data_IF_339933727290
#
_entry.id   IF_339933727290
#
_cell.length_a   1.000
_cell.length_b   1.000
_cell.length_c   1.000
_cell.angle_alpha   90.00
_cell.angle_beta   90.00
_cell.angle_gamma   90.00
#
_symmetry.space_group_name_H-M   'P 1'
#
loop_
_entity.id
_entity.type
_entity.pdbx_description
1 polymer ?
#
# COMPACT_ATOMS: atom_id res chain seq x y z
N UNK A 1 16.69 20.77 31.12
CA UNK A 1 15.97 19.90 29.87
C UNK A 1 16.31 19.82 28.45
N UNK A 2 16.99 18.71 28.27
CA UNK A 2 17.51 19.19 26.52
C UNK A 2 17.09 17.73 26.05
N UNK A 3 16.05 17.71 25.61
CA UNK A 3 15.25 16.80 24.89
C UNK A 3 16.11 16.23 23.66
N UNK A 4 17.06 15.33 24.57
CA UNK A 4 18.15 14.84 23.11
C UNK A 4 17.35 13.31 22.27
N UNK A 5 16.97 13.80 21.36
CA UNK A 5 16.20 13.05 20.37
C UNK A 5 16.64 12.08 19.94
N UNK A 6 16.20 10.75 20.28
CA UNK A 6 16.80 9.83 19.38
C UNK A 6 17.06 9.30 18.01
N UNK A 7 18.51 9.42 17.44
CA UNK A 7 18.61 9.75 16.22
C UNK A 7 19.24 8.28 15.63
N UNK A 8 18.60 7.37 14.47
CA UNK A 8 19.33 6.66 13.80
C UNK A 8 19.73 7.20 11.83
N UNK A 9 21.02 7.06 12.32
CA UNK A 9 21.03 7.28 10.43
C UNK A 9 20.75 9.21 10.24
N UNK A 10 19.97 9.40 9.31
CA UNK A 10 20.05 10.81 8.63
C UNK A 10 18.50 11.32 9.16
N UNK A 11 17.82 10.37 10.61
CA UNK A 11 16.34 10.20 10.73
C UNK A 11 16.03 10.66 12.17
N UNK A 12 15.76 11.73 12.69
CA UNK A 12 15.17 11.93 14.39
C UNK A 12 14.16 11.55 14.22
N UNK A 13 13.50 10.48 15.48
CA UNK A 13 12.94 9.67 15.78
C UNK A 13 12.45 10.34 16.75
N UNK A 14 10.65 10.75 16.07
CA UNK A 14 9.60 11.51 17.00
C UNK A 14 8.75 10.25 17.91
N UNK A 15 7.34 10.94 17.56
CA UNK A 15 6.43 10.29 18.70
C UNK A 15 6.45 8.33 17.89
N UNK A 16 5.39 7.56 18.61
CA UNK A 16 4.93 6.51 18.24
C UNK A 16 3.94 6.73 17.54
N UNK A 17 3.43 5.64 16.42
CA UNK A 17 2.54 6.41 16.01
C UNK A 17 1.70 5.15 15.54
N UNK A 18 2.68 3.90 15.88
CA UNK A 18 1.90 2.40 15.74
C UNK A 18 2.04 1.29 16.50
N UNK A 19 1.77 0.48 16.60
CA UNK A 19 2.58 -1.00 17.29
C UNK A 19 1.94 -2.16 16.96
N UNK A 20 2.55 -2.91 16.24
CA UNK A 20 2.30 -4.80 16.21
C UNK A 20 2.70 -5.94 16.83
N UNK A 21 2.13 -6.62 17.07
CA UNK A 21 2.64 -8.24 17.85
C UNK A 21 4.44 -7.95 17.69
N UNK A 22 4.78 -7.58 16.59
CA UNK A 22 6.63 -7.74 16.55
C UNK A 22 7.77 -6.46 16.15
N UNK A 23 6.57 -5.27 15.86
CA UNK A 23 7.08 -4.04 15.33
C UNK A 23 6.37 -2.92 15.79
N UNK A 24 7.75 -2.00 15.86
CA UNK A 24 6.66 -0.72 16.44
C UNK A 24 7.15 0.27 15.66
N UNK A 25 6.33 1.21 14.86
CA UNK A 25 6.01 2.34 14.34
C UNK A 25 6.09 3.61 15.14
N UNK A 26 7.28 4.45 14.56
CA UNK A 26 7.46 5.77 14.98
C UNK A 26 7.49 6.54 13.88
N UNK A 27 7.16 7.53 14.62
CA UNK A 27 7.22 9.28 13.19
C UNK A 27 8.46 9.51 13.28
N UNK A 28 8.93 9.87 11.89
CA UNK A 28 10.39 10.44 11.95
C UNK A 28 10.46 11.58 11.30
N UNK A 29 11.38 12.58 10.98
CA UNK A 29 11.77 13.57 10.17
C UNK A 29 13.26 13.19 9.76
N UNK A 30 13.33 13.34 8.67
CA UNK A 30 14.66 13.11 7.96
C UNK A 30 15.14 14.35 7.45
N UNK A 31 16.85 14.25 8.35
CA UNK A 31 17.60 15.80 8.81
C UNK A 31 17.59 16.64 7.47
N UNK A 32 17.60 16.01 6.21
CA UNK A 32 18.33 16.59 5.29
C UNK A 32 17.07 16.50 4.00
N UNK A 33 16.38 16.50 4.28
CA UNK A 33 15.11 16.94 3.16
C UNK A 33 14.13 17.33 3.96
N UNK A 34 14.26 17.62 5.33
CA UNK A 34 12.77 17.63 6.16
C UNK A 34 11.60 16.39 6.21
N UNK A 35 11.42 15.76 5.24
CA UNK A 35 10.54 14.90 4.72
C UNK A 35 10.18 14.06 6.08
N UNK A 36 8.71 13.80 6.34
CA UNK A 36 8.08 13.04 7.40
C UNK A 36 8.03 11.45 7.00
N UNK A 37 8.64 10.50 7.79
CA UNK A 37 8.62 9.31 7.81
C UNK A 37 7.97 8.28 8.41
N UNK A 38 7.26 7.27 7.94
CA UNK A 38 7.30 6.38 8.87
C UNK A 38 8.20 5.08 9.43
N UNK A 39 8.49 5.24 10.88
CA UNK A 39 10.14 4.37 10.96
C UNK A 39 9.60 2.83 11.57
N UNK A 40 9.18 1.82 10.33
CA UNK A 40 8.91 0.41 11.28
C UNK A 40 10.00 -0.11 12.14
N UNK A 41 10.41 -0.23 12.75
CA UNK A 41 11.33 -0.86 14.19
C UNK A 41 11.19 -2.17 14.39
N UNK A 42 11.86 -3.07 14.21
CA UNK A 42 11.71 -4.34 15.00
C UNK A 42 13.45 -4.92 15.21
N UNK A 43 12.87 -5.47 16.08
CA UNK A 43 14.18 -6.22 17.18
C UNK A 43 14.60 -7.67 16.39
N UNK A 44 16.03 -7.67 15.50
CA UNK A 44 16.55 -8.67 15.65
C UNK A 44 16.71 -9.69 16.41
N UNK A 45 17.03 -9.77 17.84
CA UNK A 45 16.96 -10.76 18.74
C UNK A 45 14.91 -11.89 18.47
N UNK A 46 14.38 -11.22 18.49
CA UNK A 46 12.82 -11.56 18.51
C UNK A 46 12.85 -12.46 17.19
N UNK A 47 13.27 -12.44 15.98
CA UNK A 47 13.43 -13.00 14.84
C UNK A 47 13.81 -14.19 14.65
N UNK A 48 12.62 -15.06 14.43
CA UNK A 48 13.20 -16.62 13.94
C UNK A 48 13.61 -16.40 12.24
N UNK A 49 14.19 -17.55 12.07
CA UNK A 49 14.96 -17.57 10.31
C UNK A 49 13.03 -17.47 9.42
N UNK A 50 12.14 -17.79 10.14
CA UNK A 50 10.81 -17.59 9.29
C UNK A 50 10.84 -16.22 8.76
N UNK A 51 10.87 -15.54 10.06
CA UNK A 51 10.48 -13.68 10.43
C UNK A 51 11.56 -13.36 9.68
N UNK A 52 12.95 -13.39 9.30
CA UNK A 52 13.93 -13.37 8.41
C UNK A 52 13.81 -13.25 7.21
N UNK A 53 13.00 -14.18 6.34
CA UNK A 53 12.50 -14.58 5.17
C UNK A 53 11.62 -13.89 5.43
N UNK A 54 10.68 -13.32 5.73
CA UNK A 54 9.64 -13.05 5.63
C UNK A 54 9.46 -11.52 5.03
N UNK A 55 10.68 -11.01 6.40
CA UNK A 55 11.25 -9.34 6.24
C UNK A 55 12.02 -8.98 5.15
N UNK A 56 12.89 -10.18 4.65
CA UNK A 56 13.55 -9.87 3.49
C UNK A 56 12.21 -10.11 2.08
N UNK A 57 11.64 -10.60 2.03
CA UNK A 57 10.34 -10.75 0.97
C UNK A 57 9.73 -9.77 1.01
N UNK A 58 9.40 -9.02 2.14
CA UNK A 58 8.83 -7.68 2.23
C UNK A 58 9.10 -6.70 1.65
N UNK A 59 10.62 -6.47 1.83
CA UNK A 59 11.38 -5.43 1.54
C UNK A 59 11.76 -5.72 -0.32
N UNK A 60 11.77 -6.24 -0.59
CA UNK A 60 11.95 -6.70 -1.99
C UNK A 60 10.84 -6.45 -2.86
N UNK A 61 9.47 -6.89 -2.47
CA UNK A 61 8.11 -6.47 -2.40
C UNK A 61 8.10 -4.92 -2.93
N UNK A 62 8.39 -4.11 -1.37
CA UNK A 62 8.02 -3.06 -1.76
C UNK A 62 9.19 -2.24 -2.39
N UNK A 63 10.25 -2.84 -2.62
CA UNK A 63 11.61 -2.17 -4.04
C UNK A 63 10.89 -2.31 -5.19
N UNK A 64 9.83 -3.26 -5.67
CA UNK A 64 8.98 -3.47 -6.71
C UNK A 64 7.67 -2.54 -6.95
N UNK A 65 6.80 -1.86 -5.89
CA UNK A 65 6.41 -1.17 -6.02
C UNK A 65 6.04 0.78 -5.94
N UNK A 66 5.82 0.68 -6.96
CA UNK A 66 5.44 2.30 -7.45
C UNK A 66 3.82 2.66 -7.77
N UNK A 67 3.48 2.62 -6.89
CA UNK A 67 2.16 3.55 -7.22
C UNK A 67 1.47 4.91 -6.11
N UNK A 68 0.51 5.92 -6.80
CA UNK A 68 0.09 6.64 -5.67
C UNK A 68 -0.66 5.92 -4.56
N UNK A 69 -0.76 5.20 -4.95
CA UNK A 69 -1.91 4.25 -3.49
C UNK A 69 -1.10 3.46 -3.05
N UNK A 70 0.16 2.74 -3.21
CA UNK A 70 0.89 1.92 -2.24
C UNK A 70 2.10 2.85 -1.54
N UNK A 71 2.24 2.73 -0.15
CA UNK A 71 3.28 2.87 0.92
C UNK A 71 4.72 2.82 -0.11
N UNK A 72 5.83 3.88 0.07
CA UNK A 72 6.78 3.49 -0.39
C UNK A 72 7.39 2.89 0.85
N UNK A 73 8.73 2.49 0.48
CA UNK A 73 10.29 2.40 1.27
C UNK A 73 10.89 3.40 0.76
N UNK A 74 11.81 4.02 1.68
CA UNK A 74 12.55 4.60 1.38
C UNK A 74 14.15 4.28 1.52
N UNK A 75 14.44 3.35 2.82
CA UNK A 75 15.85 2.97 3.08
C UNK A 75 14.92 1.96 4.41
N UNK A 76 16.45 0.97 4.08
CA UNK A 76 16.11 0.37 5.56
C UNK A 76 17.68 0.24 6.18
N UNK A 77 17.61 0.94 7.80
CA UNK A 77 18.60 0.68 8.40
C UNK A 77 18.81 -0.48 9.29
N UNK A 78 20.04 -0.69 9.29
CA UNK A 78 20.35 -1.75 10.09
C UNK A 78 21.03 -1.79 11.25
N UNK A 79 20.68 -1.39 12.62
CA UNK A 79 21.54 -0.72 13.71
C UNK A 79 21.33 -1.48 14.87
N UNK A 80 22.48 -2.54 15.23
CA UNK A 80 22.14 -3.99 16.37
C UNK A 80 21.80 -3.11 17.81
N UNK A 81 20.35 -3.47 18.17
CA UNK A 81 19.76 -4.70 17.84
C UNK A 81 18.66 -5.26 16.96
N UNK A 82 18.20 -3.75 16.08
CA UNK A 82 17.24 -3.66 15.62
C UNK A 82 17.25 -3.10 14.18
N UNK A 83 16.88 -3.25 13.54
CA UNK A 83 16.03 -3.39 11.69
C UNK A 83 15.26 -1.90 11.74
N UNK A 84 15.15 -1.10 10.51
CA UNK A 84 14.42 0.18 10.98
C UNK A 84 13.80 0.31 9.18
N UNK A 85 12.59 -0.14 9.24
CA UNK A 85 12.14 0.31 7.32
C UNK A 85 11.72 1.62 7.55
N UNK A 86 12.19 2.57 6.95
CA UNK A 86 11.78 3.96 6.46
C UNK A 86 10.85 4.07 5.36
N UNK A 87 9.79 4.27 5.67
CA UNK A 87 8.71 4.56 4.74
C UNK A 87 7.93 5.45 4.09
N UNK A 88 7.35 5.88 3.45
CA UNK A 88 6.41 7.03 3.37
C UNK A 88 5.22 6.76 4.34
N UNK A 89 5.15 8.47 5.06
CA UNK A 89 4.35 8.45 6.23
C UNK A 89 2.77 9.10 5.51
N UNK A 90 1.58 8.49 6.03
CA UNK A 90 0.34 8.55 5.78
C UNK A 90 0.04 9.36 7.35
N UNK A 91 -0.35 10.11 7.03
CA UNK A 91 -0.45 11.01 8.74
C UNK A 91 -2.09 11.30 8.76
N UNK A 92 -3.24 10.54 8.16
CA UNK A 92 -4.12 10.46 8.97
C UNK A 92 -4.77 9.36 9.02
N UNK A 93 -4.28 8.60 9.39
CA UNK A 93 -4.35 6.83 10.91
C UNK A 93 -4.91 6.06 9.35
N UNK A 94 -5.51 4.52 10.27
CA UNK A 94 -5.90 3.53 9.48
C UNK A 94 -7.40 3.87 9.21
N UNK A 95 -7.83 3.53 8.25
CA UNK A 95 -9.40 3.40 7.38
C UNK A 95 -10.02 2.75 8.13
N UNK A 96 -9.50 1.50 9.25
CA UNK A 96 -10.45 0.98 10.18
C UNK A 96 -10.98 1.99 10.96
N UNK A 97 -9.73 2.57 11.75
CA UNK A 97 -10.26 3.31 12.97
C UNK A 97 -11.21 4.76 12.57
N UNK A 98 -10.65 5.28 11.12
CA UNK A 98 -11.73 6.46 10.48
C UNK A 98 -13.37 5.75 10.39
N UNK A 99 -13.51 4.72 10.01
CA UNK A 99 -15.00 3.95 9.94
C UNK A 99 -15.98 3.55 11.22
N UNK A 100 -14.66 3.07 12.42
CA UNK A 100 -15.00 2.53 13.69
C UNK A 100 -15.47 3.66 14.23
N UNK A 101 -14.81 5.39 14.09
CA UNK A 101 -15.15 6.56 14.67
C UNK A 101 -16.03 7.02 14.18
N UNK A 102 -16.34 6.80 13.07
CA UNK A 102 -17.35 7.98 11.85
C UNK A 102 -18.00 7.19 11.52
N UNK A 103 -18.60 5.97 11.50
CA UNK A 103 -19.66 5.00 11.14
C UNK A 103 -19.50 4.83 9.55
N UNK A 104 -20.13 3.85 8.97
CA UNK A 104 -19.64 3.69 7.07
C UNK A 104 -19.70 4.49 6.47
N UNK A 105 -18.77 4.70 5.61
CA UNK A 105 -18.62 5.23 4.45
C UNK A 105 -20.25 5.78 3.01
N UNK A 106 -20.86 7.04 3.29
CA UNK A 106 -21.79 7.07 1.94
C UNK A 106 -20.66 6.62 0.88
N UNK A 107 -21.54 6.55 -0.20
CA UNK A 107 -21.50 5.24 -1.16
C UNK A 107 -20.39 6.36 -2.10
N UNK A 108 -20.73 7.56 -2.41
CA UNK A 108 -20.00 8.11 -3.24
C UNK A 108 -18.36 8.72 -2.74
N UNK A 109 -18.73 8.60 -1.43
CA UNK A 109 -16.56 8.82 -0.90
C UNK A 109 -16.44 7.31 -0.77
N UNK A 110 -17.10 6.39 -0.72
CA UNK A 110 -16.87 4.79 -0.73
C UNK A 110 -15.86 4.88 -2.14
N UNK A 111 -16.91 5.20 -3.13
CA UNK A 111 -15.98 4.75 -4.31
C UNK A 111 -15.11 5.36 -4.45
N UNK A 112 -14.84 6.58 -4.11
CA UNK A 112 -13.10 6.79 -4.83
C UNK A 112 -12.33 6.26 -3.46
N UNK A 113 -12.24 6.24 -2.37
CA UNK A 113 -11.60 5.49 -2.06
C UNK A 113 -11.55 3.60 -2.61
N UNK A 114 -12.50 3.18 -2.52
CA UNK A 114 -12.37 2.02 -3.44
C UNK A 114 -11.66 1.57 -4.92
N UNK A 115 -12.13 2.85 -6.05
CA UNK A 115 -11.46 2.94 -6.77
C UNK A 115 -9.32 2.98 -6.61
N UNK A 116 -8.94 3.45 -5.74
CA UNK A 116 -7.50 3.40 -5.16
C UNK A 116 -7.32 2.52 -4.41
N UNK A 117 -8.23 1.72 -3.95
CA UNK A 117 -7.86 -0.10 -3.53
C UNK A 117 -7.54 -0.69 -4.58
N UNK A 118 -8.56 -0.61 -5.63
CA UNK A 118 -8.38 -1.45 -7.03
C UNK A 118 -7.26 -1.41 -7.86
N UNK A 119 -7.66 -0.01 -8.05
CA UNK A 119 -5.97 0.60 -8.76
C UNK A 119 -4.48 -0.19 -8.18
N UNK A 120 -4.60 -0.18 -6.27
CA UNK A 120 -3.44 -0.57 -6.03
C UNK A 120 -2.94 -1.90 -6.25
N UNK A 121 -4.03 -2.68 -5.94
CA UNK A 121 -4.26 -3.90 -6.34
C UNK A 121 -4.10 -4.63 -7.59
N UNK A 122 -4.72 -3.67 -8.77
CA UNK A 122 -4.51 -4.14 -10.18
C UNK A 122 -3.22 -3.89 -10.61
N UNK A 123 -2.57 -3.32 -10.08
CA UNK A 123 -0.91 -3.10 -10.28
C UNK A 123 -0.26 -4.08 -9.16
N UNK A 124 -0.51 -3.83 -8.42
CA UNK A 124 0.58 -5.74 -7.85
C UNK A 124 0.63 -6.94 -8.46
N UNK A 125 -1.10 -6.85 -8.97
CA UNK A 125 -1.18 -8.41 -9.49
C UNK A 125 -1.16 -8.48 -11.19
N UNK A 126 -0.99 -7.16 -11.48
CA UNK A 126 -0.10 -7.05 -12.68
C UNK A 126 1.62 -7.25 -12.83
N UNK A 127 2.17 -7.41 -11.59
CA UNK A 127 3.56 -7.81 -11.03
C UNK A 127 3.48 -8.89 -10.62
N UNK A 128 2.46 -9.81 -10.94
CA UNK A 128 2.24 -11.08 -9.84
C UNK A 128 2.58 -10.99 -9.18
N UNK A 129 2.02 -9.46 -7.63
CA UNK A 129 2.17 -9.77 -6.51
C UNK A 129 1.22 -9.96 -5.96
N UNK A 130 0.81 -10.91 -5.32
CA UNK A 130 -0.22 -10.99 -4.11
C UNK A 130 -0.24 -10.54 -3.13
N UNK A 131 -0.75 -10.14 -2.23
CA UNK A 131 -1.10 -9.11 -1.04
C UNK A 131 -1.59 -10.15 -0.14
N UNK A 132 -2.27 -11.03 0.20
CA UNK A 132 -2.45 -11.95 1.18
C UNK A 132 -2.81 -11.35 2.59
N UNK A 133 -3.14 -10.43 2.71
CA UNK A 133 -3.59 -9.82 4.40
C UNK A 133 -4.66 -8.01 3.82
N UNK A 134 -5.41 -8.36 2.88
CA UNK A 134 -5.69 -7.36 2.60
C UNK A 134 -7.11 -6.87 3.78
N UNK A 135 -7.12 -5.48 4.18
CA UNK A 135 -7.90 -5.24 5.42
C UNK A 135 -7.68 -3.85 6.10
N UNK A 136 -8.63 -3.34 6.10
CA UNK A 136 -9.17 -2.07 6.68
C UNK A 136 -8.19 -1.14 7.62
N UNK A 137 -7.09 -2.00 8.17
CA UNK A 137 -6.00 -1.58 9.30
C UNK A 137 -4.75 -1.20 8.32
N UNK A 138 -4.89 -2.06 6.77
CA UNK A 138 -3.35 -1.62 6.17
C UNK A 138 -4.15 -1.17 4.92
N UNK A 139 -4.78 -0.18 5.18
CA UNK A 139 -5.63 0.83 4.25
C UNK A 139 -4.89 2.14 5.29
N UNK A 140 -4.12 2.77 4.97
CA UNK A 140 -4.00 4.36 5.55
C UNK A 140 -4.37 5.04 4.78
N UNK A 141 -4.93 6.39 5.38
CA UNK A 141 -5.01 7.61 4.73
C UNK A 141 -4.27 8.68 5.17
N UNK A 142 -3.64 8.93 3.62
CA UNK A 142 -2.57 10.06 3.87
C UNK A 142 -3.18 11.37 3.91
N UNK A 143 -4.18 11.41 3.18
CA UNK A 143 -5.10 12.88 3.47
C UNK A 143 -6.51 12.06 3.20
N UNK A 144 -7.74 13.21 3.86
CA UNK A 144 -8.83 12.28 3.60
C UNK A 144 -9.56 11.43 2.43
N UNK A 145 -9.10 11.65 1.62
CA UNK A 145 -9.36 11.35 0.15
C UNK A 145 -8.14 10.32 -0.63
N UNK A 146 -7.12 10.44 0.33
CA UNK A 146 -6.18 9.76 -0.25
C UNK A 146 -5.40 8.38 0.28
N UNK A 147 -5.74 7.18 -0.06
CA UNK A 147 -5.33 6.11 0.57
C UNK A 147 -3.21 5.46 0.23
N UNK A 148 -3.31 4.82 0.93
CA UNK A 148 -2.01 4.04 0.89
C UNK A 148 -2.38 2.49 1.35
N UNK A 149 -1.93 1.66 0.42
CA UNK A 149 -1.65 0.90 0.91
C UNK A 149 -0.70 0.30 1.37
N UNK A 150 -0.80 -0.71 2.75
CA UNK A 150 0.70 -0.80 3.29
C UNK A 150 0.35 -2.15 4.12
N UNK A 151 1.96 -2.56 4.49
CA UNK A 151 2.21 -3.68 5.02
C UNK A 151 2.07 -4.94 3.97
N UNK A 152 3.69 -5.37 3.93
CA UNK A 152 3.87 -6.58 2.70
C UNK A 152 4.38 -7.59 3.31
N UNK A 153 4.43 -7.94 4.75
CA UNK A 153 4.74 -8.95 5.17
C UNK A 153 4.64 -10.17 4.88
N UNK A 154 2.95 -10.59 4.50
CA UNK A 154 2.62 -11.43 3.77
C UNK A 154 2.40 -11.32 2.10
N UNK A 155 2.66 -10.19 1.96
CA UNK A 155 2.93 -10.45 0.19
C UNK A 155 4.04 -11.53 -0.50
N UNK A 156 3.86 -12.48 -1.61
CA UNK A 156 4.18 -12.83 -2.58
C UNK A 156 4.47 -12.54 -3.23
N UNK A 157 5.22 -12.87 -4.59
CA UNK A 157 5.33 -12.84 -6.06
C UNK A 157 5.46 -14.31 -6.31
N UNK A 158 3.87 -14.05 -7.56
CA UNK A 158 3.81 -15.54 -7.94
C UNK A 158 4.02 -15.67 -9.06
N UNK A 159 4.53 -17.52 -9.67
CA UNK A 159 4.48 -16.96 -11.45
C UNK A 159 2.91 -17.35 -11.76
N UNK A 160 2.81 -17.18 -13.29
CA UNK A 160 1.27 -17.03 -13.43
C UNK A 160 1.18 -19.00 -13.46
N UNK A 161 -0.31 -19.22 -12.74
CA UNK A 161 -1.15 -20.94 -13.08
C UNK A 161 -0.09 -21.11 -11.59
N UNK A 162 1.14 -20.36 -10.68
CA UNK A 162 1.40 -21.22 -9.48
C UNK A 162 0.20 -20.69 -8.60
N UNK A 163 -0.14 -22.44 -7.77
CA UNK A 163 -0.63 -21.78 -6.25
C UNK A 163 -0.05 -22.08 -4.83
N UNK A 164 -0.51 -21.42 -4.19
CA UNK A 164 -0.15 -21.37 -3.44
C UNK A 164 -0.59 -22.15 -1.79
N UNK A 165 0.40 -22.42 -1.22
CA UNK A 165 0.11 -23.50 0.02
C UNK A 165 0.07 -22.84 1.56
N UNK A 166 0.56 -21.77 1.98
CA UNK A 166 0.48 -21.12 3.27
C UNK A 166 -0.78 -20.70 3.43
N UNK A 167 -1.36 -21.03 4.71
CA UNK A 167 -2.43 -20.18 5.02
C UNK A 167 -1.88 -19.00 5.63
N UNK A 168 -2.16 -17.88 5.87
CA UNK A 168 -1.78 -16.17 6.08
C UNK A 168 -2.95 -15.45 6.14
N UNK A 169 -2.71 -14.01 6.60
CA UNK A 169 -3.37 -12.95 6.59
C UNK A 169 -4.53 -12.92 7.46
N UNK A 170 -5.39 -11.88 8.11
CA UNK A 170 -6.68 -11.90 8.59
C UNK A 170 -7.62 -12.89 8.82
N UNK A 171 -8.25 -13.65 9.68
CA UNK A 171 -9.08 -14.41 9.44
C UNK A 171 -10.64 -13.71 9.07
N UNK A 172 -11.04 -12.74 9.42
CA UNK A 172 -12.16 -11.86 8.78
C UNK A 172 -12.18 -12.07 7.27
N UNK A 173 -10.90 -11.43 7.18
CA UNK A 173 -10.82 -11.35 5.76
C UNK A 173 -10.49 -12.52 4.62
N UNK A 174 -10.09 -13.38 5.44
CA UNK A 174 -9.96 -15.08 4.76
C UNK A 174 -11.25 -15.15 3.69
N UNK A 175 -10.19 -15.88 2.92
CA UNK A 175 -11.51 -16.33 1.53
C UNK A 175 -11.96 -18.18 2.31
N UNK A 176 -12.75 -18.52 1.81
CA UNK A 176 -13.01 -19.94 2.10
C UNK A 176 -12.30 -20.98 1.47
N UNK A 177 -11.89 -21.16 0.44
CA UNK A 177 -10.73 -21.50 -0.03
C UNK A 177 -9.64 -22.18 0.93
N UNK A 178 -8.93 -21.12 1.73
CA UNK A 178 -8.25 -20.69 2.81
C UNK A 178 -8.27 -22.19 3.75
N UNK A 179 -9.62 -22.32 4.31
CA UNK A 179 -9.61 -23.11 5.18
C UNK A 179 -9.80 -24.86 4.24
N UNK A 180 -10.29 -24.68 3.05
CA UNK A 180 -10.73 -26.31 2.49
C UNK A 180 -9.81 -26.90 1.96
N UNK A 181 -9.10 -25.74 1.67
CA UNK A 181 -7.88 -26.69 0.21
C UNK A 181 -6.31 -26.41 0.76
N UNK A 182 -5.75 -27.42 0.38
CA UNK A 182 -4.43 -27.48 0.64
C UNK A 182 -3.51 -26.22 -0.18
N UNK A 183 -4.22 -25.89 -1.49
CA UNK A 183 -3.48 -25.19 -2.64
C UNK A 183 -4.71 -24.13 -3.24
N UNK A 184 -4.27 -22.93 -3.46
CA UNK A 184 -5.43 -21.87 -3.57
C UNK A 184 -4.15 -20.80 -4.46
N UNK A 185 -5.13 -20.16 -5.26
CA UNK A 185 -4.84 -18.99 -6.51
C UNK A 185 -5.24 -17.92 -5.60
N UNK A 186 -3.74 -16.93 -5.60
CA UNK A 186 -3.45 -15.80 -4.75
C UNK A 186 -4.28 -14.73 -5.05
N UNK A 187 -4.23 -14.43 -6.22
CA UNK A 187 -5.24 -13.72 -6.89
C UNK A 187 -6.49 -13.27 -6.32
N UNK A 188 -7.20 -14.71 -6.39
CA UNK A 188 -9.01 -14.96 -6.02
C UNK A 188 -8.98 -14.80 -4.56
N UNK A 189 -7.70 -15.11 -3.49
CA UNK A 189 -7.89 -15.11 -2.39
C UNK A 189 -8.09 -13.25 -1.88
N UNK A 190 -6.90 -12.34 -2.81
CA UNK A 190 -7.26 -10.81 -2.57
C UNK A 190 -8.46 -10.04 -2.66
N UNK A 191 -9.57 -10.95 -3.88
CA UNK A 191 -10.71 -10.13 -4.65
C UNK A 191 -11.65 -10.60 -3.34
N UNK A 192 -12.08 -11.65 -2.97
CA UNK A 192 -12.39 -11.87 -1.91
C UNK A 192 -12.05 -10.87 -0.62
N UNK A 193 -11.14 -10.82 -0.11
CA UNK A 193 -10.82 -9.58 0.68
C UNK A 193 -11.02 -8.39 0.37
N UNK A 194 -10.52 -7.72 -0.91
CA UNK A 194 -11.66 -6.87 -0.92
C UNK A 194 -13.05 -6.57 -0.93
N UNK A 195 -13.78 -7.77 -1.13
CA UNK A 195 -14.94 -7.52 -0.81
C UNK A 195 -15.68 -7.57 0.18
N UNK A 196 -14.66 -8.44 1.57
CA UNK A 196 -15.20 -7.72 2.54
C UNK A 196 -14.91 -6.72 2.95
N UNK A 197 -14.22 -6.41 3.04
CA UNK A 197 -13.51 -4.72 2.74
C UNK A 197 -14.54 -3.57 2.02
N UNK A 198 -14.86 -3.82 0.93
CA UNK A 198 -15.95 -3.00 0.44
C UNK A 198 -17.33 -2.94 1.32
N UNK A 199 -17.60 -4.52 1.87
CA UNK A 199 -18.32 -4.73 2.53
C UNK A 199 -18.39 -3.81 3.73
N UNK A 200 -17.50 -4.04 4.57
CA UNK A 200 -17.06 -3.04 6.00
C UNK A 200 -17.06 -1.60 5.46
N UNK A 201 -16.49 -1.07 4.72
CA UNK A 201 -16.88 0.16 4.61
C UNK A 201 -18.15 0.77 4.22
N UNK A 202 -19.05 0.15 3.69
CA UNK A 202 -20.36 0.64 3.07
C UNK A 202 -21.33 0.16 4.49
N UNK A 203 -21.15 -1.14 5.32
CA UNK A 203 -21.78 -1.62 6.33
C UNK A 203 -21.26 -0.54 8.21
N UNK A 204 -19.93 -0.26 7.83
CA UNK A 204 -18.91 -0.31 9.08
C UNK A 204 -19.06 -1.55 9.94
N UNK A 205 -18.76 -2.74 9.26
CA UNK A 205 -19.00 -3.73 9.94
C UNK A 205 -18.28 -5.41 8.85
N UNK A 206 -18.47 -6.33 9.59
CA UNK A 206 -17.98 -7.33 8.50
C UNK A 206 -18.87 -7.99 8.56
N UNK A 207 -19.15 -8.80 6.66
CA UNK A 207 -19.94 -9.43 6.15
C UNK A 207 -19.95 -11.00 7.32
N UNK A 208 -19.16 -11.74 7.61
CA UNK A 208 -18.84 -12.62 8.58
C UNK A 208 -18.20 -12.38 9.72
N UNK A 209 -19.14 -12.84 10.74
CA UNK A 209 -19.04 -12.76 11.80
C UNK A 209 -18.84 -14.32 13.38
N UNK A 210 -17.99 -14.26 13.88
CA UNK A 210 -18.45 -15.42 14.99
C UNK A 210 -17.64 -15.31 16.73
N UNK A 211 -18.40 -15.49 17.44
CA UNK A 211 -17.56 -15.11 18.79
C UNK A 211 -16.21 -15.62 18.89
N UNK A 212 -15.98 -17.36 17.93
CA UNK A 212 -14.87 -18.08 18.17
C UNK A 212 -14.14 -17.99 16.79
N UNK A 213 -13.37 -18.09 16.45
CA UNK A 213 -12.90 -19.15 15.00
C UNK A 213 -13.47 -19.86 14.46
N UNK A 214 -13.89 -20.26 15.03
CA UNK A 214 -14.70 -21.88 14.47
C UNK A 214 -16.38 -21.23 14.11
N UNK A 215 -16.69 -20.68 14.82
CA UNK A 215 -18.21 -20.10 14.32
C UNK A 215 -17.94 -18.92 13.21
N UNK A 216 -16.74 -18.15 13.03
CA UNK A 216 -15.98 -17.30 11.84
C UNK A 216 -15.97 -17.83 10.84
N UNK A 217 -15.30 -19.33 10.66
CA UNK A 217 -14.77 -20.45 9.77
C UNK A 217 -16.32 -20.78 9.23
N UNK A 218 -17.21 -21.22 9.86
CA UNK A 218 -18.49 -21.81 9.80
C UNK A 218 -19.08 -21.01 9.05
N UNK A 219 -19.42 -19.70 9.49
CA UNK A 219 -19.92 -18.22 8.23
C UNK A 219 -19.25 -18.07 7.25
N UNK A 220 -17.70 -18.04 7.38
CA UNK A 220 -17.25 -17.91 5.97
C UNK A 220 -17.61 -19.16 4.88
N UNK A 221 -17.37 -20.10 5.64
CA UNK A 221 -17.44 -21.37 4.58
C UNK A 221 -19.02 -21.39 3.91
N UNK A 222 -20.09 -20.92 4.88
CA UNK A 222 -21.57 -21.15 4.43
C UNK A 222 -21.59 -19.87 3.22
N UNK A 223 -21.11 -18.66 3.33
CA UNK A 223 -21.23 -17.86 2.48
C UNK A 223 -21.92 -16.96 2.32
N UNK A 224 -23.23 -16.89 3.44
CA UNK A 224 -24.25 -16.36 3.64
C UNK A 224 -23.62 -15.00 4.56
N UNK A 225 -24.47 -14.17 3.87
CA UNK A 225 -23.88 -12.48 4.52
C UNK A 225 -25.49 -11.66 4.23
N UNK A 226 -25.87 -10.48 4.82
CA UNK A 226 -27.20 -9.79 4.43
C UNK A 226 -26.46 -8.65 4.27
N UNK A 227 -27.36 -8.26 2.76
CA UNK A 227 -27.12 -7.09 1.99
C UNK A 227 -28.22 -5.88 2.35
N UNK A 228 -27.43 -5.10 3.02
CA UNK A 228 -28.66 -3.59 3.69
C UNK A 228 -29.22 -3.39 2.12
N UNK A 229 -30.74 -3.24 2.54
CA UNK A 229 -31.51 -2.68 1.41
C UNK A 229 -31.23 -1.14 1.07
N UNK A 230 -30.10 0.13 2.46
CA UNK A 230 -29.99 0.83 1.64
C UNK A 230 -28.63 0.96 0.87
N UNK A 231 -28.24 -0.04 0.54
CA UNK A 231 -27.24 0.19 -0.79
C UNK A 231 -27.85 -0.07 -1.80
N UNK A 232 -26.87 0.49 -2.65
CA UNK A 232 -27.25 0.85 -4.26
C UNK A 232 -27.32 -0.57 -5.17
N UNK A 233 -28.35 -1.25 -5.78
CA UNK A 233 -28.36 -2.03 -6.61
C UNK A 233 -26.78 -2.43 -7.51
N UNK A 234 -26.13 -0.92 -7.88
CA UNK A 234 -24.69 -1.80 -8.02
C UNK A 234 -23.59 -1.92 -7.03
N UNK A 235 -23.81 -1.74 -5.90
CA UNK A 235 -23.29 -1.82 -4.71
C UNK A 235 -22.97 -3.26 -4.58
N UNK A 236 -23.96 -3.46 -4.26
CA UNK A 236 -24.79 -5.27 -3.73
C UNK A 236 -24.43 -5.99 -5.03
N UNK A 237 -24.43 -5.66 -5.81
CA UNK A 237 -23.92 -6.50 -7.57
C UNK A 237 -22.39 -6.78 -7.39
N UNK A 238 -21.73 -5.66 -7.21
CA UNK A 238 -20.00 -6.08 -6.97
C UNK A 238 -19.62 -6.39 -5.60
N UNK A 239 -20.56 -6.46 -5.06
CA UNK A 239 -19.92 -6.91 -3.11
C UNK A 239 -20.64 -8.63 -3.97
N UNK A 240 -21.54 -9.40 -4.15
CA UNK A 240 -21.94 -10.52 -4.45
C UNK A 240 -21.16 -11.37 -5.64
N UNK A 241 -20.62 -10.50 -6.53
CA UNK A 241 -19.66 -11.03 -7.07
C UNK A 241 -17.98 -11.20 -6.93
N UNK A 242 -17.74 -10.53 -5.84
CA UNK A 242 -16.24 -10.46 -4.98
C UNK A 242 -16.38 -11.96 -4.10
N UNK A 243 -17.60 -12.08 -3.30
CA UNK A 243 -17.80 -12.81 -2.22
C UNK A 243 -18.32 -14.22 -2.42
N UNK A 244 -18.00 -14.94 -3.57
CA UNK A 244 -18.89 -16.25 -4.43
C UNK A 244 -17.42 -17.17 -3.51
N UNK A 245 -17.96 -17.82 -3.36
CA UNK A 245 -17.49 -19.13 -2.62
C UNK A 245 -16.70 -20.02 -3.55
N UNK A 246 -17.26 -20.07 -5.04
CA UNK A 246 -16.02 -20.69 -5.92
C UNK A 246 -15.09 -20.14 -6.33
N UNK A 247 -13.90 -20.03 -5.83
CA UNK A 247 -12.69 -19.06 -6.51
C UNK A 247 -13.11 -19.17 -8.21
N UNK A 248 -13.14 -19.95 -8.80
CA UNK A 248 -13.14 -20.14 -10.51
C UNK A 248 -14.57 -19.30 -10.87
N UNK A 249 -15.29 -19.24 -10.33
CA UNK A 249 -16.81 -18.12 -10.31
C UNK A 249 -16.38 -17.05 -9.90
N UNK A 250 -15.79 -16.13 -9.00
CA UNK A 250 -15.55 -15.33 -8.21
C UNK A 250 -14.84 -14.23 -9.72
N UNK A 251 -15.64 -12.44 -9.37
CA UNK A 251 -15.15 -11.87 -10.41
C UNK A 251 -13.55 -11.91 -10.23
N UNK A 252 -12.88 -10.90 -11.38
CA UNK A 252 -11.76 -10.52 -11.74
C UNK A 252 -11.27 -9.44 -11.63
N UNK A 253 -10.46 -9.04 -11.36
CA UNK A 253 -9.98 -7.26 -10.84
C UNK A 253 -10.74 -6.61 -12.04
N UNK A 254 -10.13 -7.09 -13.79
CA UNK A 254 -10.73 -6.17 -14.30
C UNK A 254 -11.94 -6.41 -14.55
N UNK A 255 -13.05 -7.21 -14.36
CA UNK A 255 -14.42 -6.82 -13.92
C UNK A 255 -15.05 -6.27 -13.03
N UNK A 256 -14.15 -5.76 -12.12
CA UNK A 256 -14.73 -4.77 -10.42
C UNK A 256 -14.71 -3.55 -11.44
N UNK A 257 -13.11 -3.04 -11.78
CA UNK A 257 -12.98 -2.14 -12.69
C UNK A 257 -13.89 -1.85 -13.83
N UNK A 258 -14.57 -2.25 -14.54
CA UNK A 258 -15.61 -1.96 -15.42
C UNK A 258 -16.64 -2.35 -14.79
N UNK A 259 -16.84 -2.29 -13.55
CA UNK A 259 -18.75 -2.50 -12.85
C UNK A 259 -19.31 -1.53 -12.85
N UNK A 260 -20.09 -1.32 -12.61
CA UNK A 260 -21.50 -0.22 -12.88
C UNK A 260 -21.36 0.98 -11.61
N UNK A 261 -20.74 0.15 -9.99
CA UNK A 261 -20.78 0.53 -8.69
C UNK A 261 -19.30 1.91 -9.25
N UNK A 262 -18.16 1.44 -10.18
CA UNK A 262 -16.78 2.17 -9.93
C UNK A 262 -17.63 2.74 -11.55
N UNK A 263 -18.47 2.80 -12.01
CA UNK A 263 -18.50 4.24 -13.51
C UNK A 263 -18.21 5.47 -13.10
N UNK A 264 -17.45 5.92 -14.32
CA UNK A 264 -16.60 7.30 -13.98
C UNK A 264 -15.97 7.54 -12.66
N UNK A 265 -15.57 6.30 -12.23
CA UNK A 265 -14.31 6.82 -11.55
C UNK A 265 -13.22 6.81 -12.44
N UNK A 266 -12.40 7.40 -11.84
CA UNK A 266 -11.21 7.47 -12.54
C UNK A 266 -9.55 6.72 -11.71
N UNK A 267 -9.12 5.63 -12.30
CA UNK A 267 -8.13 4.93 -11.80
C UNK A 267 -6.93 5.49 -11.41
N UNK A 268 -6.01 5.67 -10.77
CA UNK A 268 -4.59 6.11 -10.75
C UNK A 268 -3.81 5.38 -10.87
N UNK A 269 -2.72 6.03 -11.98
CA UNK A 269 -2.21 5.24 -12.66
C UNK A 269 -0.76 5.51 -11.67
N UNK A 270 -0.23 3.58 -11.75
CA UNK A 270 1.05 3.68 -11.77
C UNK A 270 2.05 5.10 -11.62
N UNK A 271 3.25 5.53 -10.74
CA UNK A 271 4.58 6.29 -11.08
C UNK A 271 5.12 5.83 -12.37
N UNK A 272 5.89 6.18 -13.32
CA UNK A 272 7.27 6.22 -14.08
C UNK A 272 8.00 5.56 -13.21
N UNK A 273 8.32 4.11 -13.26
CA UNK A 273 9.17 3.31 -13.18
C UNK A 273 10.29 3.69 -13.54
N UNK A 274 11.16 4.28 -12.09
CA UNK A 274 12.99 4.60 -12.53
C UNK A 274 13.54 3.48 -11.66
N UNK A 275 14.52 3.30 -12.08
CA UNK A 275 15.51 2.34 -10.78
C UNK A 275 15.58 2.47 -9.49
N UNK A 276 15.36 1.93 -8.59
CA UNK A 276 15.70 2.44 -7.25
C UNK A 276 16.83 1.95 -6.79
N UNK A 277 17.48 1.50 -7.91
CA UNK A 277 19.49 1.90 -7.30
C UNK A 277 19.62 2.93 -7.96
N UNK A 278 20.65 3.60 -7.55
CA UNK A 278 21.08 5.14 -8.91
C UNK A 278 21.64 3.92 -10.04
N UNK A 279 21.19 4.41 -11.48
CA UNK A 279 22.04 4.06 -12.60
C UNK A 279 22.47 5.00 -13.17
N UNK A 280 24.15 5.08 -13.76
CA UNK A 280 24.23 6.44 -14.39
C UNK A 280 23.37 7.09 -15.23
N UNK A 281 22.88 6.47 -16.11
CA UNK A 281 22.27 6.40 -17.55
C UNK A 281 20.78 7.47 -16.85
N UNK A 282 20.30 7.02 -15.98
CA UNK A 282 19.19 7.01 -15.46
C UNK A 282 19.68 8.45 -14.32
N UNK A 283 20.29 8.91 -14.12
CA UNK A 283 20.15 9.46 -13.06
C UNK A 283 21.44 10.67 -13.68
N UNK A 284 23.10 10.77 -14.07
CA UNK A 284 23.65 11.33 -14.55
C UNK A 284 23.85 11.88 -16.05
N UNK A 285 23.20 10.50 -16.79
CA UNK A 285 22.89 11.00 -18.32
C UNK A 285 21.42 11.18 -18.31
N UNK A 286 20.74 12.13 -17.54
CA UNK A 286 19.07 11.84 -17.38
C UNK A 286 18.64 12.63 -18.67
N UNK A 287 17.81 11.95 -19.73
CA UNK A 287 17.16 12.18 -20.61
C UNK A 287 15.86 12.85 -20.14
N UNK A 288 15.58 11.86 -19.03
CA UNK A 288 13.80 12.69 -18.57
C UNK A 288 13.77 13.57 -17.58
N UNK A 289 12.74 14.35 -18.05
CA UNK A 289 13.04 15.37 -16.94
C UNK A 289 12.12 15.43 -16.03
N UNK A 290 11.77 14.70 -15.00
CA UNK A 290 11.56 14.03 -14.21
C UNK A 290 13.03 13.69 -13.52
N UNK A 291 13.50 12.60 -14.34
CA UNK A 291 15.00 12.78 -13.82
C UNK A 291 16.34 13.94 -13.48
N UNK A 292 16.25 14.38 -14.82
CA UNK A 292 16.55 16.22 -14.25
C UNK A 292 16.21 16.71 -12.98
N UNK A 293 14.93 17.01 -12.64
CA UNK A 293 14.75 17.73 -11.72
C UNK A 293 15.08 17.01 -10.21
N UNK A 294 14.94 15.53 -10.56
CA UNK A 294 15.82 14.72 -9.38
C UNK A 294 17.18 14.78 -8.80
N UNK A 295 17.82 14.80 -10.14
CA UNK A 295 19.34 14.94 -10.05
C UNK A 295 19.46 16.70 -9.39
N UNK A 296 19.22 17.60 -9.92
CA UNK A 296 19.15 19.23 -9.59
C UNK A 296 18.83 18.87 -8.07
N UNK A 297 17.66 18.01 -7.57
CA UNK A 297 17.30 18.03 -6.27
C UNK A 297 18.55 17.37 -5.02
N UNK A 298 19.08 16.84 -5.87
CA UNK A 298 19.71 16.03 -5.25
C UNK A 298 21.22 16.83 -4.68
N UNK A 299 21.99 17.48 -5.70
CA UNK A 299 22.72 17.95 -6.28
C UNK A 299 22.08 19.13 -4.95
N UNK A 300 21.20 20.22 -4.81
CA UNK A 300 20.60 20.79 -3.82
C UNK A 300 20.92 20.47 -1.98
N UNK A 301 20.67 19.40 -2.21
CA UNK A 301 20.84 18.48 -0.73
C UNK A 301 22.29 18.54 -1.02
N UNK A 302 23.17 18.66 -1.37
CA UNK A 302 24.88 18.36 -1.49
C UNK A 302 25.16 16.98 -1.60
N UNK A 303 24.41 16.63 -2.61
CA UNK A 303 25.04 15.38 -3.38
C UNK A 303 25.12 15.70 -4.86
N UNK A 304 27.10 15.54 -5.09
CA UNK A 304 27.10 16.36 -6.14
C UNK A 304 27.38 14.47 -7.14
N UNK A 305 28.07 14.81 -8.46
CA UNK A 305 27.88 13.84 -9.41
C UNK A 305 29.21 12.83 -8.68
N UNK A 306 29.94 13.29 -8.03
CA UNK A 306 31.12 12.78 -7.49
C UNK A 306 30.38 11.40 -6.13
N UNK A 307 29.70 12.09 -5.24
CA UNK A 307 28.49 11.18 -4.52
C UNK A 307 27.93 10.38 -5.16
N UNK A 308 27.17 10.20 -6.30
CA UNK A 308 26.12 10.20 -7.18
C UNK A 308 27.10 8.63 -7.88
N UNK A 309 28.07 8.77 -8.20
CA UNK A 309 28.78 7.68 -9.24
C UNK A 309 29.08 6.99 -7.97
N UNK A 310 29.90 7.29 -6.69
CA UNK A 310 30.17 6.36 -5.83
C UNK A 310 29.22 5.26 -5.22
N UNK A 311 27.84 5.89 -5.05
CA UNK A 311 26.73 5.15 -4.90
C UNK A 311 26.04 4.42 -5.95
N UNK A 312 26.19 4.18 -6.96
CA UNK A 312 25.74 3.78 -8.41
C UNK A 312 25.19 2.06 -8.08
N UNK A 313 25.81 1.46 -7.21
CA UNK A 313 25.40 0.30 -7.25
C UNK A 313 25.32 -0.23 -5.61
N UNK A 314 24.75 0.72 -5.01
CA UNK A 314 24.41 0.60 -3.47
C UNK A 314 23.17 0.43 -3.10
N UNK A 315 23.06 -0.79 -2.29
CA UNK A 315 21.53 -0.95 -2.01
C UNK A 315 20.49 -0.04 -1.53
N UNK A 316 19.27 -0.62 -0.68
CA UNK A 316 18.34 0.01 0.66
C UNK A 316 18.72 0.20 1.60
N UNK A 317 19.85 -0.60 2.05
CA UNK A 317 20.92 -0.34 3.11
C UNK A 317 21.62 0.91 3.33
N UNK A 318 22.00 1.62 1.71
CA UNK A 318 23.09 2.67 2.15
C UNK A 318 21.62 4.14 2.12
N UNK A 319 22.59 4.87 3.10
CA UNK A 319 21.69 6.45 3.13
C UNK A 319 21.85 7.46 2.21
N UNK A 320 22.42 7.58 0.94
CA UNK A 320 22.96 8.09 -0.07
C UNK A 320 21.15 7.63 -1.19
N UNK A 321 21.29 6.00 -1.29
CA UNK A 321 20.38 5.63 -1.68
C UNK A 321 18.76 6.12 -1.18
N UNK A 322 18.53 6.12 0.13
CA UNK A 322 17.19 6.78 0.72
C UNK A 322 16.99 7.87 0.33
N UNK A 323 17.93 8.73 0.29
CA UNK A 323 17.97 10.41 0.22
C UNK A 323 17.33 10.37 -1.43
N UNK A 324 17.92 9.94 -2.48
CA UNK A 324 17.49 9.43 -3.83
C UNK A 324 15.90 9.03 -4.16
N UNK A 325 15.86 7.77 -3.24
CA UNK A 325 14.53 7.66 -2.81
C UNK A 325 13.54 8.30 -2.60
N UNK A 326 13.72 9.01 -1.69
CA UNK A 326 12.74 10.14 -1.22
C UNK A 326 12.57 11.21 -2.12
N UNK A 327 13.68 11.69 -2.69
CA UNK A 327 13.66 13.11 -3.72
C UNK A 327 13.25 12.61 -4.82
N UNK A 328 13.04 11.47 -5.64
CA UNK A 328 12.37 11.07 -6.49
C UNK A 328 10.83 10.42 -6.14
N UNK A 329 10.31 10.35 -5.09
CA UNK A 329 8.96 10.45 -4.54
C UNK A 329 8.62 12.01 -4.61
N UNK A 330 9.43 12.39 -3.89
CA UNK A 330 9.10 13.88 -3.73
C UNK A 330 8.45 14.52 -5.57
N UNK A 331 9.62 14.42 -6.40
CA UNK A 331 9.27 14.57 -7.45
C UNK A 331 8.11 14.33 -8.20
N UNK A 332 7.82 13.17 -7.67
CA UNK A 332 6.59 12.06 -8.31
C UNK A 332 5.45 12.71 -8.32
N UNK A 333 5.64 13.01 -6.63
CA UNK A 333 4.52 13.83 -6.09
C UNK A 333 4.00 14.83 -6.94
N UNK A 334 4.93 15.69 -6.69
CA UNK A 334 4.33 17.08 -7.15
C UNK A 334 4.45 17.26 -9.02
N UNK A 335 4.93 16.20 -9.61
CA UNK A 335 4.47 15.94 -11.02
C UNK A 335 2.66 15.62 -10.75
N UNK A 336 2.41 14.61 -10.46
CA UNK A 336 1.46 13.94 -10.50
C UNK A 336 0.32 15.17 -9.94
N UNK A 337 0.75 15.68 -8.89
CA UNK A 337 -0.17 17.44 -8.38
C UNK A 337 -0.37 18.28 -9.11
N UNK A 338 0.66 18.65 -10.24
CA UNK A 338 0.24 19.55 -11.28
C UNK A 338 -0.41 18.75 -12.35
N UNK A 339 -0.31 18.32 -12.88
CA UNK A 339 -0.87 17.33 -13.97
C UNK A 339 -2.73 17.70 -13.65
N UNK A 340 -2.86 17.11 -11.87
CA UNK A 340 -4.39 16.72 -11.87
C UNK A 340 -4.85 18.05 -11.76
N UNK A 341 -3.84 19.21 -10.82
CA UNK A 341 -4.48 20.91 -11.45
C UNK A 341 -4.65 21.08 -12.44
N UNK A 342 -3.74 21.06 -13.82
CA UNK A 342 -4.12 20.98 -14.94
C UNK A 342 -5.18 20.79 -15.77
N UNK A 343 -5.63 19.19 -15.15
CA UNK A 343 -7.10 18.69 -15.68
C UNK A 343 -8.23 19.55 -14.95
N UNK A 344 -8.23 20.27 -13.90
CA UNK A 344 -9.06 20.67 -13.33
C UNK A 344 -9.38 22.00 -13.94
N UNK A 345 -8.47 22.88 -14.52
CA UNK A 345 -8.16 23.98 -15.09
C UNK A 345 -8.60 24.10 -16.34
N UNK A 346 -8.51 23.19 -16.92
CA UNK A 346 -8.89 22.74 -18.26
C UNK A 346 -10.30 22.20 -18.75
N UNK A 347 -10.98 21.67 -17.48
CA UNK A 347 -12.23 21.28 -17.25
C UNK A 347 -13.39 22.48 -17.00
N UNK A 348 -12.48 23.26 -16.31
CA UNK A 348 -13.29 24.60 -15.81
C UNK A 348 -13.72 25.58 -16.66
N UNK A 349 -12.80 25.93 -17.76
CA UNK A 349 -12.72 26.30 -19.06
C UNK A 349 -13.83 25.70 -19.75
N UNK A 350 -13.88 24.27 -20.66
CA UNK A 350 -14.93 23.97 -20.71
C UNK A 350 -16.24 23.98 -20.17
N UNK A 351 -16.49 24.12 -18.88
CA UNK A 351 -17.90 24.79 -18.27
C UNK A 351 -18.34 25.72 -18.71
N UNK A 352 -17.58 27.14 -18.86
CA UNK A 352 -18.06 28.24 -18.64
C UNK A 352 -18.34 28.24 -20.63
N UNK A 353 -18.79 27.61 -21.77
CA UNK A 353 -18.40 27.26 -23.08
C UNK A 353 -19.65 26.67 -23.43
N UNK A 354 -20.48 26.28 -22.61
CA UNK A 354 -21.81 25.99 -22.91
C UNK A 354 -22.90 26.35 -22.22
#
# INVERSE_FOLDING_TARGET
EIALGQRIGFYNICEEIGSGNFSKVNLGIHSLTNEKVAMKIMDKSAMNEKAKKLLANEIKTMEQLHHPNIIRLFECVEATPRIYLIMEYAGHGELYSYIHHRGKLPENDCKLIFAQIISAISYMHSKNIIHRDIKAENVLLSKPDLIKLADFGFACQVNPGDMLTTFCGSPAYAAPELFKNSKYYGRSVDIWAIGVLLYFMLVGNTPFRGETFHNLKLCILRGTYALPNYLSVAAQRVISQMLVIDPVKRTTIDDIKNCNFLKECKFTKPYIQFNMIMDENEVLEAKNPLMVQVRNKLQFYGINDTIIHENLTKGIDNSVIGIYRIVVHQVQQDFNYKQQQNQVCTSSFFSFLF
#
